data_IF_982376998825
#
_entry.id   IF_982376998825
#
_cell.length_a   1.000
_cell.length_b   1.000
_cell.length_c   1.000
_cell.angle_alpha   90.00
_cell.angle_beta   90.00
_cell.angle_gamma   90.00
#
_symmetry.space_group_name_H-M   'P 1'
#
loop_
_entity.id
_entity.type
_entity.pdbx_description
1 polymer ?
#
# COMPACT_ATOMS: atom_id res chain seq x y z
N UNK A 1 38.45 -64.43 37.86
CA UNK A 1 36.94 -63.51 37.11
C UNK A 1 37.50 -62.14 38.13
N UNK A 2 37.57 -60.97 37.25
CA UNK A 2 37.77 -59.79 37.76
C UNK A 2 37.52 -58.75 36.96
N UNK A 3 36.41 -57.96 35.94
CA UNK A 3 36.25 -57.35 34.92
C UNK A 3 36.19 -55.75 35.49
N UNK A 4 37.18 -55.18 34.55
CA UNK A 4 37.51 -54.18 34.78
C UNK A 4 36.72 -52.64 34.26
N UNK A 5 35.69 -51.77 34.70
CA UNK A 5 34.97 -51.03 34.35
C UNK A 5 35.48 -50.25 33.46
N UNK A 6 35.47 -49.42 32.05
CA UNK A 6 36.20 -48.58 31.39
C UNK A 6 35.05 -47.62 31.45
N UNK A 7 35.33 -46.18 32.46
CA UNK A 7 34.54 -45.08 32.18
C UNK A 7 34.81 -44.46 31.11
N UNK A 8 33.59 -44.00 30.65
CA UNK A 8 33.95 -43.36 28.68
C UNK A 8 33.89 -41.89 29.55
N UNK A 9 34.58 -41.22 28.88
CA UNK A 9 34.34 -39.47 28.84
C UNK A 9 33.60 -38.95 27.90
N UNK A 10 32.47 -38.41 27.88
CA UNK A 10 31.86 -37.98 27.09
C UNK A 10 31.75 -36.64 27.12
N UNK A 11 32.37 -35.84 25.76
CA UNK A 11 32.64 -34.57 26.18
C UNK A 11 31.52 -34.13 25.40
N UNK A 12 30.99 -32.77 26.36
CA UNK A 12 29.90 -31.87 25.60
C UNK A 12 30.12 -31.10 24.92
N UNK A 13 30.64 -31.02 23.26
CA UNK A 13 30.50 -29.80 22.57
C UNK A 13 29.41 -28.92 22.31
N UNK A 14 29.18 -28.14 23.22
CA UNK A 14 28.10 -27.25 23.32
C UNK A 14 28.60 -26.76 21.72
N UNK A 15 27.81 -26.37 20.69
CA UNK A 15 27.11 -25.99 19.54
C UNK A 15 27.01 -24.71 19.82
N UNK A 16 27.31 -23.38 20.19
CA UNK A 16 26.68 -22.39 20.08
C UNK A 16 26.28 -21.96 18.67
N UNK A 17 24.58 -21.83 18.52
CA UNK A 17 24.36 -21.31 17.62
C UNK A 17 24.38 -19.73 17.60
N UNK A 18 25.60 -19.48 16.83
CA UNK A 18 26.30 -18.21 16.42
C UNK A 18 23.79 -17.49 15.89
N UNK A 19 23.19 -17.22 16.43
CA UNK A 19 21.82 -16.06 15.82
C UNK A 19 22.66 -15.33 14.78
N UNK A 20 22.30 -16.00 13.67
CA UNK A 20 22.31 -15.02 12.23
C UNK A 20 21.38 -13.42 12.60
N UNK A 21 21.87 -12.62 12.60
CA UNK A 21 21.53 -10.85 13.21
C UNK A 21 20.36 -11.30 11.91
N UNK A 22 18.99 -10.70 11.98
CA UNK A 22 18.19 -10.17 11.15
C UNK A 22 19.12 -9.40 9.84
N UNK A 23 18.49 -9.39 8.84
CA UNK A 23 19.29 -8.97 7.71
C UNK A 23 19.10 -7.59 7.64
N UNK A 24 19.98 -6.36 7.30
CA UNK A 24 19.43 -4.86 7.54
C UNK A 24 18.54 -4.84 6.22
N UNK A 25 17.63 -4.54 6.29
CA UNK A 25 16.39 -4.93 5.43
C UNK A 25 15.11 -3.86 5.30
N UNK A 26 15.06 -3.10 4.21
CA UNK A 26 13.76 -2.47 3.72
C UNK A 26 12.60 -2.93 3.16
N UNK A 27 11.44 -3.91 3.49
CA UNK A 27 10.56 -4.13 2.99
C UNK A 27 10.01 -3.06 2.10
N UNK A 28 9.68 -2.67 0.77
CA UNK A 28 8.76 -2.06 0.12
C UNK A 28 7.06 -2.69 0.15
N UNK A 29 5.97 -2.73 0.75
CA UNK A 29 5.03 -3.13 0.25
C UNK A 29 4.11 -1.86 -0.42
N UNK A 30 3.93 -2.30 -1.63
CA UNK A 30 2.76 -1.41 -2.51
C UNK A 30 1.09 -1.79 -3.11
N UNK A 31 0.61 -1.15 -2.81
CA UNK A 31 -0.95 -1.41 -2.61
C UNK A 31 -1.14 -0.18 -3.48
N UNK A 32 -2.77 -0.79 -3.72
CA UNK A 32 -3.54 0.34 -4.42
C UNK A 32 -5.18 0.24 -3.87
N UNK A 33 -5.62 1.29 -3.58
CA UNK A 33 -7.19 1.39 -4.12
C UNK A 33 -8.27 1.87 -5.19
N UNK A 34 -7.38 1.55 -6.25
CA UNK A 34 -7.83 1.77 -7.56
C UNK A 34 -7.76 0.03 -8.09
N UNK A 35 -8.92 0.02 -9.13
CA UNK A 35 -8.75 -1.17 -10.12
C UNK A 35 -7.92 -1.28 -10.71
N UNK A 36 -7.39 -2.89 -11.34
CA UNK A 36 -6.35 -3.27 -12.47
C UNK A 36 -6.62 -4.03 -13.47
N UNK A 37 -6.49 -3.82 -14.84
CA UNK A 37 -5.87 -3.17 -15.70
C UNK A 37 -6.66 -1.75 -16.17
N UNK A 38 -7.65 -1.67 -14.91
CA UNK A 38 -8.74 -0.64 -16.21
C UNK A 38 -7.82 1.28 -15.66
N UNK A 39 -7.38 0.95 -14.25
CA UNK A 39 -7.36 2.14 -13.79
C UNK A 39 -5.84 2.81 -13.98
N UNK A 40 -4.91 1.28 -13.60
CA UNK A 40 -3.58 1.33 -14.38
C UNK A 40 -2.86 0.25 -14.65
N UNK A 41 -2.17 -0.49 -15.72
CA UNK A 41 -1.80 -1.34 -15.90
C UNK A 41 -0.22 -1.58 -16.16
N UNK A 42 0.69 -0.51 -15.42
CA UNK A 42 2.11 -0.62 -14.73
C UNK A 42 2.34 -0.32 -13.60
N UNK A 43 3.02 -0.74 -12.97
CA UNK A 43 4.12 -0.57 -11.75
C UNK A 43 5.32 -0.20 -11.92
N UNK A 44 5.71 1.09 -11.69
CA UNK A 44 7.19 1.24 -11.90
C UNK A 44 7.79 1.83 -10.26
N UNK A 45 9.07 1.08 -10.15
CA UNK A 45 9.43 0.86 -8.88
C UNK A 45 11.18 1.80 -9.43
N UNK A 46 11.71 3.16 -8.54
CA UNK A 46 12.69 3.32 -8.78
C UNK A 46 13.64 3.46 -7.69
N UNK A 47 15.09 3.19 -7.54
CA UNK A 47 15.62 3.39 -6.07
C UNK A 47 16.93 3.56 -6.10
N UNK A 48 17.41 4.99 -5.67
CA UNK A 48 18.48 5.57 -5.12
C UNK A 48 18.90 5.97 -4.22
N UNK A 49 20.73 5.71 -4.59
CA UNK A 49 21.75 6.12 -3.23
C UNK A 49 22.14 7.13 -3.62
N UNK A 50 22.29 8.25 -2.53
CA UNK A 50 23.31 9.15 -3.42
C UNK A 50 23.10 9.70 -4.32
N UNK A 51 21.75 9.84 -4.98
CA UNK A 51 21.30 10.15 -6.38
C UNK A 51 21.58 9.03 -7.61
N UNK A 52 22.30 8.46 -7.05
CA UNK A 52 22.29 6.92 -8.01
C UNK A 52 21.61 5.63 -8.14
N UNK A 53 21.16 5.53 -9.13
CA UNK A 53 20.51 4.45 -9.46
C UNK A 53 20.80 3.17 -8.95
N UNK A 54 19.84 2.84 -8.40
CA UNK A 54 20.69 1.38 -8.13
C UNK A 54 19.12 0.19 -8.63
N UNK A 55 17.96 0.27 -8.77
CA UNK A 55 17.08 -0.64 -8.96
C UNK A 55 16.22 0.62 -9.75
N UNK A 56 15.99 -0.07 -11.27
CA UNK A 56 14.64 0.31 -11.73
C UNK A 56 13.49 -0.60 -12.66
N UNK A 57 12.90 -0.72 -11.81
CA UNK A 57 12.01 -2.45 -13.10
C UNK A 57 10.06 -1.40 -13.20
N UNK A 58 9.87 -1.85 -14.06
CA UNK A 58 8.36 -1.71 -14.54
C UNK A 58 7.95 -3.35 -14.71
N UNK A 59 6.90 -3.16 -14.41
CA UNK A 59 5.85 -4.47 -13.98
C UNK A 59 4.87 -4.11 -14.40
N UNK A 60 4.65 -5.12 -15.95
CA UNK A 60 3.29 -4.62 -16.92
C UNK A 60 2.74 -5.35 -17.04
N UNK A 61 1.28 -4.92 -17.50
CA UNK A 61 0.18 -6.29 -17.43
C UNK A 61 -0.37 -6.37 -15.74
N UNK A 62 -0.88 -5.23 -15.17
CA UNK A 62 -1.00 -5.24 -13.92
C UNK A 62 -2.78 -6.18 -14.14
N UNK A 63 -3.02 -7.27 -13.35
CA UNK A 63 -4.60 -7.14 -13.62
C UNK A 63 -4.61 -8.15 -14.61
N UNK A 64 -3.94 -8.51 -15.63
CA UNK A 64 -4.23 -9.34 -16.70
C UNK A 64 -4.09 -11.11 -16.07
N UNK A 65 -3.98 -11.88 -17.36
CA UNK A 65 -4.17 -13.12 -16.75
C UNK A 65 -2.73 -13.84 -16.69
N UNK A 66 -1.20 -13.01 -16.79
CA UNK A 66 -0.02 -13.02 -16.75
C UNK A 66 0.80 -12.28 -16.13
N UNK A 67 0.03 -11.60 -14.87
CA UNK A 67 0.62 -10.04 -14.76
C UNK A 67 2.40 -9.86 -14.38
N UNK A 68 2.74 -8.86 -14.72
CA UNK A 68 4.04 -9.17 -14.23
C UNK A 68 4.42 -8.57 -13.10
N UNK A 69 3.30 -8.70 -11.83
CA UNK A 69 3.28 -8.50 -10.79
C UNK A 69 1.54 -8.48 -10.51
N UNK A 70 1.34 -8.94 -9.20
CA UNK A 70 -0.01 -8.70 -8.57
C UNK A 70 0.10 -7.74 -7.33
N UNK A 71 -1.01 -7.24 -7.10
CA UNK A 71 -0.95 -6.22 -5.44
C UNK A 71 -2.10 -6.61 -4.29
N UNK A 72 -1.24 -6.35 -3.21
CA UNK A 72 -0.32 -5.69 -2.78
C UNK A 72 1.48 -6.56 -3.22
N UNK A 73 2.14 -6.02 -3.69
CA UNK A 73 3.95 -6.08 -4.17
C UNK A 73 4.28 -5.46 -3.11
N UNK A 74 5.48 -7.00 -2.75
CA UNK A 74 6.42 -6.62 -1.67
C UNK A 74 7.75 -6.85 -2.33
N UNK A 75 8.85 -5.90 -1.82
CA UNK A 75 10.35 -5.61 -3.19
C UNK A 75 11.05 -5.51 -1.62
N UNK A 76 11.98 -6.44 -1.18
CA UNK A 76 13.35 -6.21 -0.43
C UNK A 76 14.31 -5.81 -1.05
N UNK A 77 15.15 -4.30 -0.12
CA UNK A 77 16.39 -3.70 0.04
C UNK A 77 17.19 -4.15 0.89
N UNK A 78 18.13 -4.75 0.65
CA UNK A 78 18.98 -4.54 1.62
C UNK A 78 20.60 -4.06 1.67
N UNK A 79 20.90 -3.95 3.15
CA UNK A 79 21.94 -3.07 2.74
C UNK A 79 22.95 -4.50 2.64
N UNK A 80 24.30 -4.36 2.12
CA UNK A 80 25.65 -4.87 1.65
C UNK A 80 26.58 -4.07 2.42
N UNK A 81 26.30 -2.86 3.65
CA UNK A 81 27.05 -2.28 4.07
C UNK A 81 27.14 -2.01 5.52
N UNK A 82 26.43 -2.75 6.44
CA UNK A 82 25.62 -2.74 7.72
C UNK A 82 24.47 -1.88 7.93
N UNK A 83 23.94 -1.71 6.93
CA UNK A 83 22.74 -0.43 7.23
C UNK A 83 23.03 1.14 7.42
N UNK A 84 22.41 1.53 7.67
CA UNK A 84 22.23 3.17 7.63
C UNK A 84 22.13 4.12 6.04
N UNK A 85 22.16 3.52 5.07
CA UNK A 85 22.22 4.41 3.88
C UNK A 85 21.42 4.51 3.59
N UNK A 86 21.15 6.10 3.09
CA UNK A 86 19.77 6.75 2.64
C UNK A 86 19.41 6.88 1.21
N UNK A 87 18.54 5.65 1.87
CA UNK A 87 17.60 5.77 0.00
C UNK A 87 16.68 6.25 -0.24
N UNK A 88 16.27 6.87 -1.56
CA UNK A 88 15.00 7.39 -2.30
C UNK A 88 14.18 6.18 -2.97
N UNK A 89 13.17 6.01 -2.86
CA UNK A 89 12.26 5.04 -3.54
C UNK A 89 11.23 5.76 -4.07
N UNK A 90 11.09 5.51 -5.23
CA UNK A 90 9.97 6.32 -5.56
C UNK A 90 9.13 5.38 -7.19
N UNK A 91 7.85 5.33 -6.45
CA UNK A 91 6.83 4.10 -6.84
C UNK A 91 5.48 5.21 -7.81
N UNK A 92 5.22 4.27 -9.01
CA UNK A 92 4.54 5.32 -9.73
C UNK A 92 3.85 4.02 -10.65
N UNK A 93 2.04 4.56 -10.51
CA UNK A 93 1.49 4.28 -11.14
C UNK A 93 1.35 4.47 -12.82
N UNK A 94 1.07 4.09 -14.01
CA UNK A 94 1.56 4.09 -15.48
C UNK A 94 0.33 3.43 -16.18
N UNK A 95 -0.22 4.23 -17.29
CA UNK A 95 -1.02 3.74 -18.27
C UNK A 95 -0.39 3.27 -19.47
N UNK A 96 -1.23 1.61 -20.33
CA UNK A 96 -0.47 1.41 -21.77
C UNK A 96 0.86 0.58 -21.21
N UNK A 97 1.79 1.13 -20.95
CA UNK A 97 3.34 0.91 -20.95
C UNK A 97 4.26 1.40 -20.08
N UNK A 98 5.48 1.12 -20.20
CA UNK A 98 6.44 1.32 -19.37
C UNK A 98 7.09 2.76 -19.45
N UNK A 99 6.65 3.67 -20.82
CA UNK A 99 6.71 4.44 -20.93
C UNK A 99 5.75 5.65 -20.71
N UNK A 100 4.55 4.82 -20.38
CA UNK A 100 3.20 5.59 -21.30
C UNK A 100 3.20 6.65 -19.89
N UNK A 101 1.74 7.34 -19.68
CA UNK A 101 1.58 8.74 -18.93
C UNK A 101 1.79 7.97 -17.43
N UNK A 102 2.18 9.05 -16.82
CA UNK A 102 1.95 8.93 -15.10
C UNK A 102 1.40 9.14 -14.56
N UNK A 103 0.37 8.09 -13.85
CA UNK A 103 -0.72 8.55 -13.02
C UNK A 103 -1.23 9.43 -11.78
N UNK A 104 0.20 8.25 -10.99
CA UNK A 104 0.45 8.47 -9.39
C UNK A 104 1.60 8.33 -9.20
N UNK A 105 2.06 9.42 -8.57
CA UNK A 105 3.81 9.29 -7.82
C UNK A 105 3.68 9.35 -6.51
N UNK A 106 4.48 8.37 -6.05
CA UNK A 106 4.86 8.24 -4.74
C UNK A 106 5.98 8.19 -4.11
N UNK A 107 7.01 9.00 -3.13
CA UNK A 107 7.85 8.93 -2.85
C UNK A 107 8.20 8.62 -1.29
N UNK A 108 9.61 8.22 -1.27
CA UNK A 108 9.94 8.10 0.35
C UNK A 108 11.78 8.13 0.11
N UNK A 109 12.45 9.02 1.41
CA UNK A 109 13.10 9.01 1.54
C UNK A 109 13.67 8.29 3.11
N UNK A 110 14.19 7.03 2.60
CA UNK A 110 14.52 6.33 4.65
C UNK A 110 15.87 5.76 4.55
N UNK A 111 16.17 5.82 5.56
CA UNK A 111 17.70 4.56 5.43
C UNK A 111 17.16 3.17 5.57
N UNK A 112 17.63 2.18 5.29
CA UNK A 112 18.32 1.18 5.53
C UNK A 112 18.20 0.82 7.03
N UNK A 113 17.24 -0.46 7.79
CA UNK A 113 17.17 -0.14 9.32
C UNK A 113 18.46 -0.68 9.72
N UNK A 114 19.08 -1.05 10.70
CA UNK A 114 20.16 -1.68 11.41
C UNK A 114 19.76 -3.16 12.32
N UNK A 115 19.85 -4.29 12.07
CA UNK A 115 19.57 -5.74 12.62
C UNK A 115 18.22 -5.77 12.63
N UNK A 116 17.44 -5.61 11.49
CA UNK A 116 15.97 -6.04 11.49
C UNK A 116 15.55 -5.74 10.05
N UNK A 117 14.43 -5.78 9.93
CA UNK A 117 13.25 -5.76 7.88
C UNK A 117 12.61 -5.45 8.90
N UNK A 118 12.27 -3.95 8.33
CA UNK A 118 11.61 -2.80 8.63
C UNK A 118 10.67 -2.88 6.95
N UNK A 119 9.30 -2.53 7.69
CA UNK A 119 7.98 -2.57 7.00
C UNK A 119 8.25 -1.35 5.96
N UNK A 120 8.09 -1.09 4.87
CA UNK A 120 8.19 0.61 4.31
C UNK A 120 6.22 0.39 3.37
N UNK A 121 5.33 1.10 3.80
CA UNK A 121 4.43 0.83 2.57
C UNK A 121 4.11 2.55 2.28
N UNK A 122 4.12 2.16 0.54
CA UNK A 122 3.94 3.06 -0.01
C UNK A 122 2.66 3.30 -1.25
N UNK A 123 1.57 3.24 -0.52
CA UNK A 123 0.34 2.70 -1.23
C UNK A 123 0.03 4.22 -2.38
N UNK A 124 -0.60 3.41 -3.71
CA UNK A 124 -0.58 4.52 -4.64
C UNK A 124 -2.51 4.43 -4.76
N UNK A 125 -2.76 5.95 -4.17
CA UNK A 125 -3.65 6.48 -3.63
C UNK A 125 -4.44 7.22 -4.72
N UNK A 126 -6.12 7.10 -4.67
CA UNK A 126 -6.73 7.93 -5.92
C UNK A 126 -6.85 8.90 -5.76
N UNK A 127 -6.43 9.58 -4.52
CA UNK A 127 -6.73 11.09 -3.66
C UNK A 127 -5.33 11.50 -4.67
N UNK A 128 -4.24 11.09 -5.30
CA UNK A 128 -2.83 11.30 -5.68
C UNK A 128 -2.80 10.89 -7.04
N UNK A 129 -4.25 11.11 -7.77
CA UNK A 129 -3.68 10.83 -9.20
C UNK A 129 -3.73 12.66 -9.73
N UNK A 130 -3.11 12.44 -11.11
CA UNK A 130 -2.14 13.45 -11.61
C UNK A 130 -1.08 14.17 -11.20
N UNK A 131 -0.15 13.23 -10.14
CA UNK A 131 0.56 13.72 -9.20
C UNK A 131 2.15 13.17 -9.66
N UNK A 132 1.98 12.35 -11.17
CA UNK A 132 3.38 12.14 -11.29
C UNK A 132 3.22 12.78 -13.00
N UNK A 133 4.49 12.74 -13.64
CA UNK A 133 5.03 12.91 -15.08
C UNK A 133 6.21 12.34 -15.29
N UNK A 134 6.14 12.24 -16.74
CA UNK A 134 8.12 11.34 -17.33
C UNK A 134 7.92 12.47 -18.02
N UNK A 135 9.03 12.85 -18.86
CA UNK A 135 9.15 13.65 -20.18
C UNK A 135 9.96 12.56 -21.00
N UNK A 136 9.08 11.28 -21.22
CA UNK A 136 9.60 9.94 -21.77
C UNK A 136 10.96 9.48 -21.89
N UNK A 137 11.72 9.72 -20.83
CA UNK A 137 13.05 8.92 -20.26
C UNK A 137 12.95 8.38 -19.46
N UNK A 138 11.67 7.56 -19.08
CA UNK A 138 11.21 6.69 -18.08
C UNK A 138 11.40 7.21 -16.45
N UNK A 139 12.02 8.29 -16.17
CA UNK A 139 11.93 9.32 -15.43
C UNK A 139 11.24 9.87 -14.68
N UNK A 140 10.56 9.97 -13.38
CA UNK A 140 9.60 10.55 -12.61
C UNK A 140 9.65 11.59 -12.32
N UNK A 141 8.57 12.33 -12.52
CA UNK A 141 8.55 13.94 -11.20
C UNK A 141 7.13 14.02 -11.11
N UNK A 142 7.25 15.12 -9.78
CA UNK A 142 6.02 15.15 -9.03
C UNK A 142 5.49 16.63 -9.69
N UNK A 143 4.18 16.38 -9.95
CA UNK A 143 3.86 17.70 -10.53
C UNK A 143 2.33 18.33 -9.83
N UNK A 144 2.93 17.92 -8.62
CA UNK A 144 1.65 17.63 -7.34
C UNK A 144 2.49 18.59 -6.32
N UNK A 145 3.65 18.04 -5.85
CA UNK A 145 4.01 18.24 -4.85
C UNK A 145 5.28 18.66 -4.79
N UNK A 146 6.13 19.91 -3.93
CA UNK A 146 7.10 20.85 -4.04
C UNK A 146 8.56 19.80 -3.93
N UNK A 147 9.31 20.05 -3.85
CA UNK A 147 10.73 19.15 -3.76
C UNK A 147 10.87 18.76 -1.91
N UNK A 148 11.22 17.54 -1.98
CA UNK A 148 11.35 17.15 -1.02
C UNK A 148 9.46 16.59 0.12
N UNK A 149 9.10 16.76 -0.94
CA UNK A 149 7.35 16.07 -0.44
C UNK A 149 6.59 15.50 -1.49
N UNK A 150 5.57 14.68 -1.14
CA UNK A 150 4.92 13.87 -1.57
C UNK A 150 3.68 13.35 -1.43
N UNK A 151 3.04 12.70 -2.59
CA UNK A 151 1.27 12.98 -2.35
C UNK A 151 1.09 11.54 -1.24
N UNK A 152 0.54 12.29 -0.51
CA UNK A 152 -0.17 11.06 0.89
C UNK A 152 -1.82 11.70 1.09
N UNK A 153 -2.70 10.27 0.46
CA UNK A 153 -4.43 10.97 0.33
C UNK A 153 -4.59 12.40 -0.29
N UNK A 154 -4.05 12.74 -1.65
CA UNK A 154 -4.22 14.03 -1.54
C UNK A 154 -3.12 15.34 -1.56
N UNK A 155 -2.85 14.93 -0.26
CA UNK A 155 -1.79 16.28 0.63
C UNK A 155 -0.58 16.31 0.26
N UNK A 156 0.07 17.10 0.07
CA UNK A 156 1.56 16.89 0.50
C UNK A 156 2.12 16.99 1.76
N UNK A 157 3.25 16.10 1.82
CA UNK A 157 3.76 16.04 2.94
C UNK A 157 5.19 15.72 2.94
N UNK A 158 5.73 15.67 3.51
CA UNK A 158 7.69 15.38 3.87
C UNK A 158 7.45 13.75 3.32
N UNK A 159 8.61 13.75 1.93
CA UNK A 159 8.84 12.29 1.76
C UNK A 159 10.00 11.88 2.89
N UNK A 160 10.38 12.30 3.40
CA UNK A 160 11.80 11.88 4.55
C UNK A 160 10.37 11.31 6.01
N UNK A 161 11.11 9.80 5.79
CA UNK A 161 10.31 9.41 6.74
C UNK A 161 11.71 8.06 7.51
N UNK A 162 10.93 8.40 9.06
CA UNK A 162 12.25 7.51 9.91
C UNK A 162 12.14 6.50 9.80
N UNK A 163 13.61 6.08 9.88
CA UNK A 163 12.64 4.63 10.05
C UNK A 163 12.79 4.00 10.93
N UNK A 164 13.19 4.27 12.03
CA UNK A 164 13.33 3.56 13.31
C UNK A 164 11.66 3.79 14.06
N UNK A 165 11.01 4.37 13.08
CA UNK A 165 9.23 3.88 13.33
C UNK A 165 8.71 3.62 12.46
N UNK A 166 9.24 2.61 11.28
CA UNK A 166 8.73 1.74 10.61
C UNK A 166 8.71 0.61 11.28
N UNK A 167 7.17 -0.29 11.48
CA UNK A 167 7.37 -1.52 11.94
C UNK A 167 7.78 -2.67 11.34
N UNK A 168 8.01 -3.39 12.28
CA UNK A 168 8.37 -4.86 11.49
C UNK A 168 8.34 -5.64 10.68
N UNK A 169 8.64 -5.69 9.48
CA UNK A 169 8.23 -6.43 8.54
C UNK A 169 7.18 -7.85 8.95
N UNK A 170 5.73 -8.41 8.64
CA UNK A 170 5.45 -9.68 8.47
C UNK A 170 4.37 -9.69 7.19
N UNK A 171 4.22 -10.09 6.56
CA UNK A 171 3.70 -10.61 5.47
C UNK A 171 2.18 -10.70 5.66
N UNK A 172 1.71 -10.99 7.46
CA UNK A 172 0.14 -10.86 7.34
C UNK A 172 -0.29 -9.71 7.97
N UNK A 173 0.51 -8.22 7.35
CA UNK A 173 0.62 -7.10 7.78
C UNK A 173 0.23 -6.60 6.37
N UNK A 174 0.52 -7.35 5.11
CA UNK A 174 0.78 -6.57 3.53
C UNK A 174 -0.46 -7.92 3.20
N UNK A 175 -0.50 -8.55 3.05
CA UNK A 175 -1.67 -9.80 2.23
C UNK A 175 -2.82 -10.30 3.00
N UNK A 176 -2.99 -9.27 4.18
CA UNK A 176 -4.65 -9.39 4.87
C UNK A 176 -4.23 -11.00 5.80
N UNK A 177 -3.30 -11.57 6.30
CA UNK A 177 -2.82 -12.32 7.01
C UNK A 177 -2.21 -13.36 6.59
N UNK A 178 -2.02 -13.83 4.81
CA UNK A 178 -1.78 -14.14 3.96
C UNK A 178 -0.17 -14.18 4.04
N UNK A 179 0.37 -14.56 2.99
CA UNK A 179 2.01 -14.56 1.82
C UNK A 179 1.99 -14.15 1.15
N UNK A 180 1.08 -13.53 0.18
CA UNK A 180 0.92 -13.00 -1.03
C UNK A 180 0.93 -14.62 -2.31
N UNK A 181 0.27 -15.06 -1.82
CA UNK A 181 0.03 -16.60 -2.52
C UNK A 181 -1.81 -16.81 -2.97
N UNK A 182 -2.17 -15.78 -2.70
CA UNK A 182 -4.11 -15.73 -2.61
C UNK A 182 -4.25 -15.79 -1.55
N UNK A 183 -4.01 -15.95 -0.49
CA UNK A 183 -4.00 -17.10 1.05
C UNK A 183 -4.57 -16.07 2.12
N UNK A 184 -4.72 -15.02 2.00
CA UNK A 184 -4.91 -14.00 3.10
C UNK A 184 -6.68 -13.22 2.99
N UNK A 185 -7.13 -12.92 3.40
CA UNK A 185 -8.16 -11.86 3.25
C UNK A 185 -8.09 -10.94 2.51
N UNK A 186 -8.94 -10.05 1.94
CA UNK A 186 -9.39 -9.27 1.05
C UNK A 186 -10.17 -8.32 1.42
N UNK A 187 -10.89 -6.75 1.55
CA UNK A 187 -11.92 -5.80 1.78
C UNK A 187 -12.80 -6.01 0.38
N UNK A 188 -13.76 -6.72 -0.01
CA UNK A 188 -14.98 -6.65 -1.14
C UNK A 188 -15.52 -5.12 -0.88
N UNK A 189 -15.12 -4.44 -1.74
CA UNK A 189 -15.19 -3.17 -1.99
C UNK A 189 -17.25 -3.05 -2.01
N UNK A 190 -17.33 -3.52 -3.12
CA UNK A 190 -18.80 -4.42 -3.70
C UNK A 190 -19.46 -4.58 -2.65
N UNK A 191 -19.50 -6.01 -1.98
CA UNK A 191 -19.93 -6.73 -1.21
C UNK A 191 -20.49 -6.04 -0.21
N UNK A 192 -19.07 -4.97 0.52
CA UNK A 192 -19.50 -4.67 1.84
C UNK A 192 -20.19 -2.95 1.45
N UNK A 193 -19.90 -2.24 0.19
CA UNK A 193 -21.02 -1.03 0.60
C UNK A 193 -22.37 -1.40 -0.87
N UNK A 194 -22.48 -2.53 -1.13
CA UNK A 194 -23.96 -2.86 -2.10
C UNK A 194 -25.06 -1.97 -1.09
N UNK A 195 -24.86 -1.81 0.19
CA UNK A 195 -26.67 -1.02 0.48
C UNK A 195 -26.08 0.19 0.94
N UNK A 196 -24.66 1.02 0.75
CA UNK A 196 -24.39 1.96 1.26
C UNK A 196 -24.87 2.81 0.48
N UNK A 197 -25.25 3.97 1.12
CA UNK A 197 -25.60 5.26 1.23
C UNK A 197 -24.87 6.54 1.05
N UNK A 198 -25.48 7.86 -0.21
CA UNK A 198 -24.21 8.92 0.38
C UNK A 198 -24.92 9.92 1.80
N UNK A 199 -23.76 9.95 2.51
CA UNK A 199 -23.66 11.17 3.77
C UNK A 199 -23.01 12.30 2.94
N UNK A 200 -24.25 13.61 4.02
CA UNK A 200 -23.84 14.46 3.87
C UNK A 200 -22.51 14.75 4.60
N UNK A 201 -21.59 15.40 3.80
CA UNK A 201 -20.47 15.90 4.04
C UNK A 201 -20.34 17.39 4.67
N UNK A 202 -19.95 18.01 6.15
CA UNK A 202 -19.51 18.68 6.10
C UNK A 202 -18.16 19.58 5.51
N UNK A 203 -17.90 20.22 4.67
CA UNK A 203 -17.35 20.64 3.53
C UNK A 203 -16.21 21.20 4.05
N UNK A 204 -17.02 21.91 5.13
CA UNK A 204 -15.73 23.64 5.79
C UNK A 204 -15.29 22.65 7.00
N UNK A 205 -15.07 21.59 7.63
CA UNK A 205 -14.42 20.48 8.47
C UNK A 205 -13.92 19.64 7.65
N UNK A 206 -14.30 19.33 6.58
CA UNK A 206 -13.54 18.05 5.90
C UNK A 206 -14.23 16.36 6.70
N UNK A 207 -15.35 16.57 7.18
CA UNK A 207 -16.26 15.62 7.95
C UNK A 207 -17.51 14.58 7.80
N UNK A 208 -17.57 13.86 8.26
CA UNK A 208 -19.13 13.01 8.00
C UNK A 208 -19.30 12.93 9.80
N UNK A 209 -20.53 12.03 9.57
CA UNK A 209 -21.24 11.26 10.80
C UNK A 209 -20.57 9.91 10.78
N UNK A 210 -20.30 9.43 11.49
CA UNK A 210 -19.99 7.78 11.62
C UNK A 210 -18.92 7.78 13.00
N UNK A 211 -18.23 6.37 13.24
CA UNK A 211 -17.64 5.71 14.18
C UNK A 211 -16.31 5.19 14.18
N UNK A 212 -15.80 4.29 15.05
CA UNK A 212 -14.73 3.54 14.57
C UNK A 212 -15.60 2.32 14.01
N UNK A 213 -16.46 1.92 13.97
CA UNK A 213 -16.95 0.52 13.40
C UNK A 213 -17.57 1.00 11.92
N UNK A 214 -17.44 2.20 11.20
CA UNK A 214 -18.03 3.15 10.24
C UNK A 214 -16.61 2.34 8.85
N UNK A 215 -17.55 2.29 7.83
CA UNK A 215 -16.23 2.11 6.73
C UNK A 215 -16.35 3.09 5.73
N UNK A 216 -15.75 3.57 5.27
CA UNK A 216 -15.59 4.96 4.49
C UNK A 216 -15.39 4.43 2.83
N UNK A 217 -15.91 5.17 1.56
CA UNK A 217 -15.69 5.04 0.24
C UNK A 217 -16.06 6.57 -0.21
N UNK A 218 -15.44 6.69 -1.31
CA UNK A 218 -15.94 7.66 -2.44
C UNK A 218 -16.47 7.22 -3.26
N UNK A 219 -17.35 7.31 -3.74
CA UNK A 219 -18.07 7.35 -5.44
C UNK A 219 -17.68 8.66 -6.21
N UNK A 220 -16.46 7.56 -7.42
CA UNK A 220 -16.17 8.48 -8.39
C UNK A 220 -16.87 8.93 -9.38
N UNK A 221 -16.54 10.30 -9.81
CA UNK A 221 -17.19 10.37 -11.33
C UNK A 221 -16.78 9.89 -12.80
N UNK A 222 -15.63 9.21 -12.63
CA UNK A 222 -14.26 9.27 -13.74
C UNK A 222 -14.65 7.97 -13.93
N UNK A 223 -15.31 7.19 -13.45
CA UNK A 223 -14.68 5.54 -12.94
C UNK A 223 -13.98 4.85 -12.75
N UNK A 224 -13.59 5.49 -12.03
CA UNK A 224 -11.64 5.02 -11.14
C UNK A 224 -12.12 4.45 -9.56
N UNK A 225 -11.52 3.37 -9.42
CA UNK A 225 -12.12 2.30 -8.64
C UNK A 225 -12.28 1.27 -8.39
N UNK A 226 -13.37 0.58 -7.86
CA UNK A 226 -13.60 -0.95 -7.82
C UNK A 226 -15.25 -0.85 -8.07
N UNK A 227 -15.78 -1.13 -9.10
CA UNK A 227 -17.50 -0.88 -9.84
C UNK A 227 -18.10 -2.44 -9.45
N UNK A 228 -19.08 -1.57 -9.24
CA UNK A 228 -20.18 -2.88 -8.81
C UNK A 228 -20.37 -4.20 -10.19
N UNK A 229 -19.94 -3.56 -11.40
CA UNK A 229 -20.34 -4.41 -12.70
C UNK A 229 -19.10 -3.59 -13.70
N UNK A 230 -19.41 -4.16 -14.81
CA UNK A 230 -18.59 -3.24 -16.08
C UNK A 230 -19.57 -2.62 -16.76
N UNK A 231 -20.75 -2.12 -16.62
CA UNK A 231 -21.60 -0.89 -16.83
C UNK A 231 -21.07 0.23 -17.00
N UNK A 232 -20.68 0.60 -17.95
CA UNK A 232 -20.52 2.12 -18.08
C UNK A 232 -21.44 3.03 -17.15
N UNK A 233 -22.44 2.96 -16.68
CA UNK A 233 -23.09 3.63 -15.49
C UNK A 233 -23.18 2.90 -14.44
N UNK A 234 -21.76 2.17 -14.27
CA UNK A 234 -21.89 1.51 -13.19
C UNK A 234 -21.47 2.37 -11.96
N UNK A 235 -21.39 2.15 -10.34
CA UNK A 235 -20.99 2.62 -9.21
C UNK A 235 -19.85 2.23 -9.35
N UNK A 236 -18.85 2.99 -9.44
CA UNK A 236 -17.02 2.82 -8.87
C UNK A 236 -16.97 3.29 -7.75
N UNK A 237 -16.60 2.65 -6.65
CA UNK A 237 -16.17 3.06 -5.54
C UNK A 237 -14.70 2.91 -5.20
N UNK A 238 -13.64 3.94 -4.19
CA UNK A 238 -12.74 3.58 -3.65
C UNK A 238 -12.84 3.72 -2.11
N UNK A 239 -12.41 2.34 -1.95
CA UNK A 239 -12.40 2.68 -0.17
C UNK A 239 -10.95 2.97 0.41
N UNK A 240 -11.59 4.00 1.42
CA UNK A 240 -10.10 4.18 2.13
C UNK A 240 -9.96 3.49 3.61
N UNK A 241 -8.40 3.61 3.76
CA UNK A 241 -8.59 2.80 5.23
C UNK A 241 -8.32 4.06 6.38
N UNK A 242 -9.08 2.58 7.50
CA UNK A 242 -9.37 3.58 8.69
C UNK A 242 -8.16 3.89 9.27
N UNK A 243 -8.36 4.57 10.14
CA UNK A 243 -6.92 4.88 11.20
C UNK A 243 -5.70 5.20 11.02
N UNK A 244 -5.51 5.56 9.36
CA UNK A 244 -4.21 5.82 8.95
C UNK A 244 -4.02 7.20 8.15
N UNK A 245 -3.04 7.83 7.43
CA UNK A 245 -2.90 8.98 7.33
C UNK A 245 -3.60 9.36 5.65
N UNK A 246 -3.82 7.72 5.23
CA UNK A 246 -3.66 7.79 3.79
C UNK A 246 -5.18 7.06 3.89
N UNK A 247 -6.32 7.32 4.73
CA UNK A 247 -7.44 7.49 4.64
C UNK A 247 -8.19 8.32 5.83
N UNK A 248 -9.22 7.69 6.60
CA UNK A 248 -9.74 8.38 7.08
C UNK A 248 -9.86 8.08 8.61
N UNK A 249 -10.23 9.08 9.73
CA UNK A 249 -9.87 8.90 10.97
C UNK A 249 -10.99 9.66 12.25
N UNK A 250 -10.93 8.95 13.17
CA UNK A 250 -12.23 8.89 14.33
C UNK A 250 -11.87 10.12 15.05
N UNK A 251 -12.12 11.00 15.01
CA UNK A 251 -12.21 12.17 15.74
C UNK A 251 -12.50 12.26 17.34
N UNK A 252 -11.89 13.07 17.92
CA UNK A 252 -11.90 13.44 19.44
C UNK A 252 -14.10 13.64 20.05
N UNK A 253 -14.57 14.42 18.77
CA UNK A 253 -15.75 14.31 18.43
C UNK A 253 -16.76 13.26 18.46
N UNK A 254 -16.23 11.99 17.96
CA UNK A 254 -16.62 11.04 17.21
C UNK A 254 -17.27 11.36 16.15
N UNK A 255 -16.92 12.42 15.24
CA UNK A 255 -17.28 12.28 13.98
C UNK A 255 -16.04 11.57 12.82
N UNK A 256 -16.20 11.48 11.77
CA UNK A 256 -15.26 10.92 11.17
C UNK A 256 -14.38 12.13 10.00
N UNK A 257 -12.68 12.41 10.32
CA UNK A 257 -12.18 12.92 9.47
C UNK A 257 -11.69 12.50 8.45
N UNK A 258 -12.06 12.93 7.20
CA UNK A 258 -11.79 12.92 5.70
C UNK A 258 -10.35 13.53 5.36
N UNK A 259 -9.44 12.27 4.66
CA UNK A 259 -8.50 13.11 3.67
C UNK A 259 -9.25 14.51 3.24
N UNK A 260 -8.32 15.94 3.87
CA UNK A 260 -8.84 17.15 3.35
C UNK A 260 -8.90 16.84 1.94
N UNK A 261 -8.49 16.02 0.84
CA UNK A 261 -8.36 16.42 -0.60
C UNK A 261 -9.87 15.83 -0.69
N UNK A 262 -10.48 14.72 0.07
CA UNK A 262 -11.77 14.47 -0.33
C UNK A 262 -12.49 15.95 -0.88
N UNK A 263 -12.83 17.07 0.04
CA UNK A 263 -13.58 17.94 -0.13
C UNK A 263 -13.16 18.72 -1.23
N UNK A 264 -11.75 19.22 -1.57
CA UNK A 264 -11.85 19.93 -2.53
C UNK A 264 -11.85 18.88 -4.04
N UNK A 265 -11.78 17.69 -4.23
CA UNK A 265 -12.25 16.57 -4.54
C UNK A 265 -13.69 16.28 -5.39
N UNK A 266 -14.61 16.79 -4.58
CA UNK A 266 -15.74 17.04 -4.38
C UNK A 266 -16.68 17.53 -5.62
N UNK A 267 -15.70 18.42 -6.28
CA UNK A 267 -16.21 19.36 -7.20
C UNK A 267 -16.44 18.99 -8.59
N UNK A 268 -15.16 18.07 -9.08
CA UNK A 268 -14.46 17.55 -10.23
C UNK A 268 -14.74 15.56 -10.45
N UNK A 269 -14.10 15.13 -8.97
CA UNK A 269 -13.70 13.64 -9.11
C UNK A 269 -14.79 12.67 -8.20
N UNK A 270 -15.01 13.46 -7.53
CA UNK A 270 -15.93 12.70 -6.50
C UNK A 270 -17.48 12.79 -6.40
N UNK A 271 -18.23 12.24 -6.84
CA UNK A 271 -19.73 12.23 -6.82
C UNK A 271 -20.07 12.14 -5.55
N UNK A 272 -20.01 11.39 -4.26
CA UNK A 272 -20.64 11.13 -2.96
C UNK A 272 -19.44 10.60 -1.99
N UNK A 273 -19.65 10.82 -0.90
CA UNK A 273 -18.86 9.87 0.17
C UNK A 273 -20.18 9.16 0.56
N UNK A 274 -20.17 7.80 0.60
CA UNK A 274 -20.65 6.30 1.29
C UNK A 274 -20.31 5.91 2.46
N UNK A 275 -21.15 5.74 3.43
CA UNK A 275 -20.47 4.67 4.69
C UNK A 275 -21.02 3.39 4.57
N UNK A 276 -20.71 2.25 4.94
CA UNK A 276 -21.11 1.45 5.62
C UNK A 276 -20.64 0.75 7.00
N UNK A 277 -21.59 -0.22 7.79
CA UNK A 277 -20.88 -0.52 9.11
C UNK A 277 -20.07 -1.68 8.98
N UNK A 278 -18.86 -1.87 9.67
CA UNK A 278 -18.03 -2.64 9.66
C UNK A 278 -18.48 -3.65 10.72
N UNK A 279 -18.89 -5.28 9.87
CA UNK A 279 -19.38 -6.36 10.38
C UNK A 279 -18.14 -7.40 10.30
N UNK A 280 -18.71 -8.40 10.84
CA UNK A 280 -17.66 -10.10 10.30
C UNK A 280 -17.24 -10.54 9.18
N UNK A 281 -18.25 -9.84 8.17
CA UNK A 281 -18.09 -10.01 6.70
C UNK A 281 -17.67 -9.25 6.05
N UNK A 282 -17.47 -7.82 6.85
CA UNK A 282 -16.64 -6.35 6.05
C UNK A 282 -16.05 -5.79 7.29
N UNK A 283 -15.08 -6.50 7.84
CA UNK A 283 -14.38 -6.08 8.59
C UNK A 283 -13.81 -4.20 8.33
N UNK A 284 -13.17 -4.05 9.11
CA UNK A 284 -12.93 -2.29 8.76
C UNK A 284 -12.05 -2.02 7.88
N UNK A 285 -11.84 -1.35 6.84
CA UNK A 285 -10.58 -1.19 6.12
C UNK A 285 -9.28 -0.62 6.43
N UNK A 286 -8.47 -1.50 6.78
CA UNK A 286 -6.85 -1.36 6.95
C UNK A 286 -6.02 -1.44 5.92
N UNK A 287 -4.84 -0.46 6.22
CA UNK A 287 -3.96 -0.81 5.08
C UNK A 287 -3.47 -2.15 4.98
N UNK A 288 -3.62 -3.20 5.75
CA UNK A 288 -2.90 -4.30 5.83
C UNK A 288 -3.81 -5.33 5.40
N UNK A 289 -5.40 -4.61 5.02
CA UNK A 289 -6.43 -5.70 4.49
C UNK A 289 -6.72 -5.20 3.24
N UNK A 290 -5.95 -5.42 1.91
CA UNK A 290 -6.02 -4.95 0.52
C UNK A 290 -7.33 -5.47 -0.05
N UNK A 291 -7.72 -4.72 -0.78
CA UNK A 291 -8.91 -4.65 -1.76
C UNK A 291 -8.65 -6.15 -2.20
N UNK A 292 -10.08 -6.67 -2.61
CA UNK A 292 -10.30 -7.82 -3.12
C UNK A 292 -10.42 -7.31 -5.41
N UNK A 293 -9.60 -8.41 -5.90
CA UNK A 293 -9.78 -8.46 -7.51
C UNK A 293 -9.04 -9.48 -7.77
N UNK A 294 -8.88 -9.36 -9.72
CA UNK A 294 -8.30 -10.10 -9.83
C UNK A 294 -6.85 -9.98 -9.85
N UNK A 295 -6.53 -9.19 -9.84
CA UNK A 295 -5.03 -8.87 -9.75
C UNK A 295 -4.25 -9.23 -8.35
N UNK A 296 -5.27 -8.98 -7.67
CA UNK A 296 -4.76 -9.07 -6.00
C UNK A 296 -3.84 -10.12 -5.16
N UNK A 297 -3.06 -10.41 -4.79
CA UNK A 297 -1.86 -11.32 -4.17
C UNK A 297 -2.73 -11.65 -2.66
N UNK A 298 -3.88 -11.44 -2.42
CA UNK A 298 -4.79 -11.82 -1.38
C UNK A 298 -6.44 -11.47 -1.46
N UNK A 299 -6.53 -13.20 -0.84
CA UNK A 299 -8.27 -13.52 -1.24
C UNK A 299 -8.44 -14.16 -2.65
N UNK A 300 -8.48 -15.03 -3.03
CA UNK A 300 -8.75 -15.47 -4.58
C UNK A 300 -10.42 -15.54 -4.81
N UNK A 301 -10.82 -14.56 -4.96
CA UNK A 301 -11.82 -14.42 -5.69
C UNK A 301 -11.61 -14.96 -7.07
N UNK A 302 -11.10 -15.86 -7.42
CA UNK A 302 -10.92 -16.15 -8.88
C UNK A 302 -12.11 -15.64 -9.84
N UNK A 303 -11.60 -15.00 -11.10
CA UNK A 303 -12.86 -14.22 -11.68
C UNK A 303 -13.65 -15.47 -12.74
#
# INVERSE_FOLDING_TARGET
MSRGRRTALAALAALACGGCSPPDEIVLAISTDLSLPKDFDVLQVQVFEGGTGKFDAAYERLGDSEPGARLPATIGFYSASGGGESITIKVSARVRDALGPVRILREAVTKIPKNRIALLTLPLNFLCDDSGSSEGSGDVESTLCEEGQTCVAGACVPKTIDASALPDYWSGNVYGGGKGEGDGDCFDVTACFADAKPVEVDTAACTIEGDATTNVALETTSHDGICDDDDPDSRCLVALDAGSADGFQVGEDGRIQLPLAVCGRMADRIAAVVTSSATAACPQKAAGLPTCGPWSASGSKEP
#
